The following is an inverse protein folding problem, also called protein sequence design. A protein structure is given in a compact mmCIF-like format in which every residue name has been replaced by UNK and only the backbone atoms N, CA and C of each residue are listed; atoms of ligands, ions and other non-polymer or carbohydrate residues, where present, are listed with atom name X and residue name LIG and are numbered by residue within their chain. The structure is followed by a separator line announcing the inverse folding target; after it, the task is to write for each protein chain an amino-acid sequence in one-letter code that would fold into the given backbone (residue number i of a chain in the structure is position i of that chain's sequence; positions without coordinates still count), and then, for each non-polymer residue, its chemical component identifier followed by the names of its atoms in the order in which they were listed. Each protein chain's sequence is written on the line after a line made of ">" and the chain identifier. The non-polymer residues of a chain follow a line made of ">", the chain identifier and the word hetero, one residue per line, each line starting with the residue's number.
data_IF_460882613036
#
_entry.id   IF_460882613036
#
_cell.length_a   1.000
_cell.length_b   1.000
_cell.length_c   1.000
_cell.angle_alpha   90.00
_cell.angle_beta   90.00
_cell.angle_gamma   90.00
#
_symmetry.space_group_name_H-M   'P 1'
#
loop_
_entity.id
_entity.type
_entity.pdbx_description
1 polymer ?
#
# COMPACT_ATOMS: atom_id res chain seq x y z
N UNK A 1 4.96 -18.94 -21.17
CA UNK A 1 5.09 -18.35 -22.22
C UNK A 1 3.59 -17.23 -21.83
N UNK A 2 3.94 -16.17 -22.15
CA UNK A 2 2.93 -15.12 -21.77
C UNK A 2 1.64 -15.11 -22.42
N UNK A 3 0.60 -14.96 -22.15
CA UNK A 3 -1.22 -15.00 -22.51
C UNK A 3 -0.95 -13.98 -23.53
N UNK A 4 -1.26 -13.68 -24.70
CA UNK A 4 -1.12 -12.62 -25.55
C UNK A 4 -2.12 -11.79 -25.40
N UNK A 5 -3.59 -12.32 -24.45
CA UNK A 5 -4.66 -11.24 -23.82
C UNK A 5 -4.43 -10.26 -23.15
N UNK A 6 -2.67 -11.21 -22.22
CA UNK A 6 -2.49 -9.89 -20.97
C UNK A 6 -1.61 -8.79 -21.56
N UNK A 7 -1.11 -8.91 -23.06
CA UNK A 7 -0.34 -7.58 -23.54
C UNK A 7 -0.79 -5.91 -23.32
N UNK A 8 -2.39 -6.58 -23.90
CA UNK A 8 -2.99 -5.09 -23.32
C UNK A 8 -3.84 -4.54 -21.67
N UNK A 9 -2.76 -5.47 -20.81
CA UNK A 9 -3.40 -5.30 -19.42
C UNK A 9 -2.80 -4.48 -18.72
N UNK A 10 -2.41 -3.94 -17.80
CA UNK A 10 -1.27 -2.72 -16.82
C UNK A 10 -1.09 -3.81 -16.05
N UNK A 11 0.03 -3.56 -15.26
CA UNK A 11 0.12 -4.67 -14.14
C UNK A 11 0.17 -3.35 -12.89
N UNK A 12 -0.43 -3.64 -11.72
CA UNK A 12 -1.12 -2.84 -10.52
C UNK A 12 -0.05 -3.94 -9.95
N UNK A 13 0.94 -2.68 -9.06
CA UNK A 13 1.32 -2.99 -7.62
C UNK A 13 0.70 -2.17 -7.03
N UNK A 14 0.81 -3.03 -6.17
CA UNK A 14 -0.50 -2.83 -5.24
C UNK A 14 0.52 -2.77 -3.49
N UNK A 15 1.22 -1.19 -3.41
CA UNK A 15 1.47 -0.56 -2.14
C UNK A 15 0.55 -0.88 -1.05
N UNK A 16 0.79 -1.37 0.06
CA UNK A 16 -0.31 -1.23 1.21
C UNK A 16 -0.80 0.42 1.42
N UNK A 17 -1.96 0.26 1.77
CA UNK A 17 -2.16 1.45 2.12
C UNK A 17 -2.79 2.63 1.13
N UNK A 18 -2.30 2.38 -0.17
CA UNK A 18 -2.61 3.41 -1.03
C UNK A 18 -3.21 3.21 -2.06
N UNK A 19 -5.17 3.05 -1.71
CA UNK A 19 -5.90 2.83 -2.17
C UNK A 19 -6.10 1.46 -3.43
N UNK A 20 -5.50 0.90 -2.93
CA UNK A 20 -5.10 -0.48 -3.84
C UNK A 20 -6.65 -1.40 -3.87
N UNK A 21 -7.20 -1.51 -2.42
CA UNK A 21 -8.37 -2.17 -2.51
C UNK A 21 -9.42 -1.54 -3.79
N UNK A 22 -9.65 0.07 -3.31
CA UNK A 22 -10.25 0.45 -4.74
C UNK A 22 -10.24 0.16 -6.30
N UNK A 23 -8.87 -0.12 -6.40
CA UNK A 23 -8.38 -0.45 -7.53
C UNK A 23 -9.06 -1.76 -7.94
N UNK A 24 -8.88 -2.69 -7.28
CA UNK A 24 -8.72 -4.30 -7.19
C UNK A 24 -10.11 -4.47 -7.38
N UNK A 25 -11.57 -4.11 -6.59
CA UNK A 25 -12.51 -4.29 -6.30
C UNK A 25 -13.60 -3.71 -7.30
N UNK A 26 -12.82 -2.35 -8.00
CA UNK A 26 -13.69 -1.96 -9.11
C UNK A 26 -13.62 -3.14 -10.47
N UNK A 27 -15.06 -3.39 -10.75
CA UNK A 27 -15.38 -4.16 -11.79
C UNK A 27 -15.31 -3.71 -13.57
N UNK A 28 -14.95 -2.14 -13.64
CA UNK A 28 -15.31 -1.58 -14.92
C UNK A 28 -13.41 -1.51 -15.38
N UNK A 29 -12.75 -1.58 -14.56
CA UNK A 29 -11.34 -1.59 -14.69
C UNK A 29 -10.60 -3.30 -15.02
N UNK A 30 -11.59 -3.98 -14.03
CA UNK A 30 -11.00 -5.53 -13.80
C UNK A 30 -10.20 -6.13 -14.97
N UNK A 31 -10.65 -5.83 -16.38
CA UNK A 31 -10.41 -6.48 -17.05
C UNK A 31 -8.94 -5.40 -17.83
N UNK A 32 -8.73 -4.36 -17.49
CA UNK A 32 -7.79 -3.70 -18.14
C UNK A 32 -6.58 -4.06 -17.57
N UNK A 33 -6.56 -4.20 -15.83
CA UNK A 33 -5.49 -4.44 -14.78
C UNK A 33 -5.13 -5.95 -14.69
N UNK A 34 -4.03 -6.36 -14.50
CA UNK A 34 -3.30 -7.13 -13.40
C UNK A 34 -3.09 -6.61 -11.95
N UNK A 35 -3.00 -7.37 -11.31
CA UNK A 35 -1.85 -7.62 -9.84
C UNK A 35 -1.61 -9.03 -9.34
N UNK A 36 -0.40 -8.81 -8.58
CA UNK A 36 0.61 -10.21 -7.96
C UNK A 36 -0.67 -11.17 -7.69
N UNK A 37 -0.88 -12.34 -7.54
CA UNK A 37 -1.56 -13.55 -7.08
C UNK A 37 -0.41 -14.46 -6.91
N UNK A 38 -0.71 -15.52 -6.00
CA UNK A 38 -0.18 -16.43 -6.34
C UNK A 38 0.45 -17.04 -7.35
N UNK A 39 -0.51 -17.20 -8.60
CA UNK A 39 -0.29 -17.87 -9.60
C UNK A 39 0.88 -17.33 -10.72
N UNK A 40 1.21 -15.48 -10.20
CA UNK A 40 1.35 -15.14 -11.29
C UNK A 40 2.77 -14.32 -10.64
N UNK A 41 3.56 -15.01 -9.35
CA UNK A 41 4.45 -15.18 -8.49
C UNK A 41 5.88 -16.23 -9.00
N UNK A 42 6.90 -15.93 -8.97
CA UNK A 42 7.74 -16.96 -8.69
C UNK A 42 7.72 -18.18 -7.92
N UNK A 43 7.83 -19.36 -7.88
CA UNK A 43 7.50 -19.86 -6.76
C UNK A 43 8.61 -20.72 -5.59
N UNK A 44 9.49 -20.16 -5.58
CA UNK A 44 10.40 -20.24 -4.65
C UNK A 44 10.27 -18.53 -3.78
N UNK A 45 9.39 -17.94 -4.50
CA UNK A 45 8.95 -16.42 -3.52
C UNK A 45 7.69 -17.14 -2.83
N UNK A 46 6.74 -17.41 -3.47
CA UNK A 46 5.62 -18.20 -2.83
C UNK A 46 6.13 -18.82 -1.71
N UNK A 47 6.80 -19.68 -2.19
CA UNK A 47 7.17 -20.83 -0.81
C UNK A 47 7.97 -19.67 0.73
N UNK A 48 8.63 -19.00 0.01
CA UNK A 48 9.42 -18.00 1.33
C UNK A 48 7.97 -17.24 1.84
N UNK A 49 7.63 -16.79 1.39
CA UNK A 49 6.09 -16.22 1.62
C UNK A 49 5.32 -16.21 2.36
N UNK A 50 5.03 -17.91 1.85
CA UNK A 50 3.87 -18.51 2.97
C UNK A 50 4.62 -19.24 4.14
N UNK A 51 5.78 -19.60 4.15
CA UNK A 51 6.42 -20.40 5.25
C UNK A 51 7.05 -19.22 6.49
N UNK A 52 7.20 -17.49 5.69
CA UNK A 52 7.34 -16.43 6.67
C UNK A 52 5.79 -16.55 7.28
N UNK A 53 4.87 -16.20 6.48
CA UNK A 53 3.54 -16.03 7.14
C UNK A 53 3.10 -16.59 8.13
N UNK A 54 3.28 -18.07 7.81
CA UNK A 54 3.03 -19.19 8.94
C UNK A 54 3.50 -19.53 10.04
N UNK A 55 4.76 -18.68 10.18
CA UNK A 55 5.80 -18.12 11.26
C UNK A 55 4.93 -17.52 11.87
N UNK A 56 4.37 -16.18 11.08
CA UNK A 56 4.08 -15.18 12.40
C UNK A 56 2.57 -15.29 12.22
N UNK A 57 1.35 -16.68 11.74
CA UNK A 57 0.37 -16.54 11.75
C UNK A 57 -0.58 -15.51 11.10
N UNK A 58 -0.29 -14.93 9.73
CA UNK A 58 -0.12 -14.05 8.88
C UNK A 58 -0.79 -14.66 8.01
N UNK A 59 -1.63 -13.90 6.88
CA UNK A 59 -2.11 -14.08 5.63
C UNK A 59 -1.15 -14.04 5.08
N UNK A 60 -0.83 -13.99 4.05
CA UNK A 60 0.45 -14.34 3.01
C UNK A 60 0.58 -12.98 2.13
N UNK A 61 -1.03 -12.35 1.94
CA UNK A 61 -0.89 -10.78 1.00
C UNK A 61 -0.16 -11.02 -0.08
N UNK A 62 0.11 -11.74 -1.01
CA UNK A 62 0.96 -12.02 -2.20
C UNK A 62 0.14 -10.73 -3.49
N UNK A 63 -0.70 -10.17 -3.10
CA UNK A 63 -1.58 -9.36 -3.45
C UNK A 63 -0.42 -7.81 -3.45
N UNK A 64 0.67 -7.64 -2.81
CA UNK A 64 1.74 -7.02 -2.17
C UNK A 64 3.06 -6.73 -3.06
N UNK A 65 3.21 -7.89 -3.45
CA UNK A 65 4.83 -8.05 -3.91
C UNK A 65 4.62 -6.92 -4.55
N UNK A 66 6.38 -6.85 -4.41
CA UNK A 66 6.54 -5.58 -5.01
C UNK A 66 7.23 -5.93 -6.32
N UNK A 67 7.31 -5.15 -7.35
CA UNK A 67 7.64 -4.76 -8.81
C UNK A 67 8.96 -5.57 -9.30
N UNK A 68 9.93 -6.04 -8.30
CA UNK A 68 10.84 -6.62 -8.28
C UNK A 68 11.18 -8.28 -8.16
N UNK A 69 9.86 -8.62 -7.27
CA UNK A 69 9.29 -9.60 -6.90
C UNK A 69 8.34 -10.75 -7.64
N UNK A 70 7.10 -9.74 -8.89
CA UNK A 70 6.35 -9.96 -9.37
C UNK A 70 7.44 -11.18 -10.56
N UNK A 71 6.76 -12.14 -11.55
CA UNK A 71 7.23 -13.15 -12.54
C UNK A 71 7.60 -11.83 -13.81
N UNK A 72 9.07 -11.85 -13.07
CA UNK A 72 9.72 -11.51 -15.24
C UNK A 72 8.69 -11.21 -15.98
N UNK A 73 8.21 -13.19 -16.41
CA UNK A 73 7.47 -12.41 -17.95
C UNK A 73 6.36 -11.35 -17.52
N UNK A 74 5.50 -10.81 -16.56
CA UNK A 74 5.07 -9.78 -16.25
C UNK A 74 5.25 -8.84 -16.34
N UNK A 75 6.83 -8.42 -15.66
CA UNK A 75 7.58 -7.03 -15.98
C UNK A 75 7.81 -6.71 -17.08
N UNK A 76 7.45 -7.33 -18.10
CA UNK A 76 7.34 -6.50 -19.45
C UNK A 76 6.27 -5.37 -19.92
N UNK A 77 4.89 -5.89 -18.89
CA UNK A 77 3.78 -4.88 -18.77
C UNK A 77 3.93 -3.62 -18.51
N UNK A 78 3.77 -2.60 -18.77
CA UNK A 78 3.18 -1.19 -18.23
C UNK A 78 2.41 -1.55 -17.31
N UNK A 79 3.54 -1.05 -15.99
CA UNK A 79 3.04 -0.94 -14.86
C UNK A 79 3.02 0.34 -14.02
N UNK A 80 2.02 0.24 -12.99
CA UNK A 80 1.73 0.91 -12.62
C UNK A 80 1.41 1.48 -11.09
N UNK A 81 1.67 1.93 -9.86
CA UNK A 81 1.29 2.11 -8.32
C UNK A 81 0.94 3.37 -8.36
N UNK A 82 0.22 3.46 -7.00
CA UNK A 82 -0.49 4.46 -6.06
C UNK A 82 0.35 5.51 -5.23
N UNK A 83 0.86 6.12 -5.17
CA UNK A 83 1.67 6.71 -4.10
C UNK A 83 0.46 7.13 -3.02
N UNK A 84 1.21 7.69 -1.81
CA UNK A 84 0.30 8.44 -0.98
C UNK A 84 1.48 9.21 -0.08
N UNK A 85 0.46 10.14 0.36
CA UNK A 85 1.45 11.25 1.34
C UNK A 85 2.41 10.09 2.56
N UNK A 86 3.50 10.11 2.97
CA UNK A 86 3.71 9.53 3.76
C UNK A 86 3.15 9.63 5.35
N UNK A 87 3.18 10.56 5.31
CA UNK A 87 2.50 10.86 6.73
C UNK A 87 0.53 9.77 6.81
N UNK A 88 0.03 10.52 6.03
CA UNK A 88 -1.52 10.03 5.30
C UNK A 88 -1.26 8.39 5.46
N UNK A 89 -0.63 8.00 5.14
CA UNK A 89 -0.49 6.73 4.35
C UNK A 89 -0.44 5.46 6.27
N UNK A 90 0.91 6.31 7.19
CA UNK A 90 1.02 6.36 8.55
C UNK A 90 -0.33 6.29 9.31
N UNK A 91 -0.44 7.20 9.06
CA UNK A 91 -2.19 7.24 9.72
C UNK A 91 -2.91 6.37 9.58
N UNK A 92 -3.50 6.09 8.12
CA UNK A 92 -4.33 5.15 7.25
C UNK A 92 -3.73 3.65 7.74
N UNK A 93 -2.42 3.41 8.09
CA UNK A 93 -1.82 2.35 8.74
C UNK A 93 -2.64 1.91 10.32
N UNK A 94 -2.58 2.85 11.30
CA UNK A 94 -2.48 3.09 12.20
C UNK A 94 -4.38 3.02 12.64
N UNK A 95 -4.98 3.51 11.92
CA UNK A 95 -6.46 3.27 11.72
C UNK A 95 -6.72 1.83 11.35
N UNK A 96 -6.35 0.97 10.21
CA UNK A 96 -6.59 -0.06 10.40
C UNK A 96 -5.77 -0.82 11.04
N UNK A 97 -4.85 -0.91 12.09
CA UNK A 97 -4.31 -1.59 13.22
C UNK A 97 -5.66 -1.57 14.21
N UNK A 98 -5.86 -0.16 14.66
CA UNK A 98 -6.86 0.04 15.83
C UNK A 98 -8.33 -0.93 15.42
N UNK A 99 -9.09 -1.07 14.06
CA UNK A 99 -10.23 -1.04 13.56
C UNK A 99 -9.74 -2.81 13.76
N UNK A 100 -8.43 -3.68 13.54
CA UNK A 100 -8.41 -4.87 13.55
C UNK A 100 -8.85 -5.63 15.15
N UNK A 101 -8.21 -4.70 16.22
CA UNK A 101 -8.46 -4.75 16.94
C UNK A 101 -10.04 -5.71 17.54
N UNK A 102 -10.81 -4.46 16.67
CA UNK A 102 -11.98 -4.84 17.33
C UNK A 102 -12.93 -5.69 16.65
N UNK A 103 -12.06 -6.29 15.24
CA UNK A 103 -12.53 -6.94 14.42
C UNK A 103 -11.90 -8.46 14.84
N UNK A 104 -10.70 -9.28 15.69
CA UNK A 104 -10.24 -10.14 16.15
C UNK A 104 -11.71 -10.97 17.14
N UNK A 105 -12.38 -10.51 18.07
CA UNK A 105 -13.26 -11.07 18.92
C UNK A 105 -14.22 -11.97 18.03
N UNK A 106 -14.02 -11.53 16.53
CA UNK A 106 -15.24 -12.12 16.13
C UNK A 106 -14.59 -12.55 14.55
N UNK A 107 -13.85 -12.96 14.18
CA UNK A 107 -13.56 -13.41 12.96
C UNK A 107 -11.54 -14.34 13.24
N UNK A 108 -11.70 -15.36 12.53
CA UNK A 108 -9.88 -16.12 12.31
C UNK A 108 -9.36 -15.38 11.27
N UNK A 109 -9.97 -14.32 10.64
CA UNK A 109 -9.68 -13.33 9.34
C UNK A 109 -8.60 -12.84 8.90
N UNK A 110 -7.87 -11.94 10.33
CA UNK A 110 -6.87 -11.89 10.56
C UNK A 110 -5.62 -12.22 11.44
N UNK A 111 -4.29 -11.78 11.17
CA UNK A 111 -3.33 -12.46 11.93
C UNK A 111 -3.07 -12.26 13.39
N UNK A 112 -2.43 -12.23 14.03
CA UNK A 112 -1.99 -12.47 15.44
C UNK A 112 -1.21 -10.62 15.45
N UNK A 113 -0.16 -10.69 14.08
CA UNK A 113 0.40 -9.55 13.92
C UNK A 113 -0.26 -8.55 13.64
N UNK A 114 -1.78 -8.53 13.36
CA UNK A 114 -2.30 -7.82 13.10
C UNK A 114 -3.00 -6.65 13.90
N UNK A 115 -2.53 -7.11 15.22
CA UNK A 115 -3.02 -6.19 16.13
C UNK A 115 -2.36 -5.00 16.79
N UNK A 116 -2.58 -3.99 16.81
CA UNK A 116 -1.75 -2.54 17.50
C UNK A 116 -2.49 -2.72 18.77
N UNK A 117 -1.52 -2.66 19.79
CA UNK A 117 -2.05 -3.11 21.65
C UNK A 117 -1.80 -1.72 21.79
N UNK A 118 -0.60 -0.87 20.99
CA UNK A 118 -0.37 0.77 21.35
C UNK A 118 -1.29 1.66 22.05
N UNK A 119 -1.18 2.32 22.89
CA UNK A 119 -1.74 2.90 24.09
C UNK A 119 -1.95 4.43 23.20
N UNK A 120 -0.93 4.94 22.21
CA UNK A 120 -1.20 6.06 21.47
C UNK A 120 -0.36 5.64 20.42
N UNK A 121 -0.19 7.06 19.59
CA UNK A 121 0.28 7.08 18.29
C UNK A 121 1.79 7.10 17.84
N UNK A 122 2.46 7.15 18.87
CA UNK A 122 3.94 7.31 19.25
C UNK A 122 4.04 6.18 19.31
N UNK A 123 3.23 5.71 19.94
CA UNK A 123 3.67 4.42 20.53
C UNK A 123 3.74 3.25 19.59
N UNK A 124 2.78 3.40 18.72
CA UNK A 124 2.67 2.83 17.14
C UNK A 124 4.17 3.24 16.44
N UNK A 125 4.20 3.78 16.74
CA UNK A 125 5.65 4.60 15.20
C UNK A 125 6.97 3.87 15.89
N UNK A 126 6.99 3.46 17.23
CA UNK A 126 8.01 2.79 17.53
C UNK A 126 8.00 1.14 17.10
N UNK A 127 7.05 0.92 16.55
CA UNK A 127 6.69 -0.28 16.20
C UNK A 127 7.62 -0.94 14.84
N UNK A 128 8.40 0.15 14.12
CA UNK A 128 8.90 0.32 12.92
C UNK A 128 10.42 -0.16 13.08
N UNK A 129 11.21 -0.27 14.68
CA UNK A 129 12.03 -0.82 15.06
C UNK A 129 12.25 -2.16 14.73
N UNK A 130 10.52 -2.94 15.15
CA UNK A 130 10.78 -4.75 14.98
C UNK A 130 10.14 -4.77 14.16
N UNK A 131 9.60 -4.02 13.32
CA UNK A 131 9.21 -4.98 11.97
C UNK A 131 9.67 -4.56 10.41
N UNK A 132 10.73 -2.89 10.46
CA UNK A 132 11.27 -3.08 9.27
C UNK A 132 12.17 -3.74 8.40
N UNK A 133 13.18 -4.68 9.15
CA UNK A 133 13.76 -5.79 8.14
C UNK A 133 13.12 -6.89 8.45
N UNK A 134 11.95 -7.05 8.98
CA UNK A 134 11.61 -8.64 8.82
C UNK A 134 11.31 -9.03 7.53
N UNK A 135 11.71 -10.16 6.69
CA UNK A 135 11.68 -10.47 5.87
C UNK A 135 10.43 -10.34 5.11
N UNK A 136 9.76 -10.42 4.37
CA UNK A 136 8.08 -10.49 3.50
C UNK A 136 7.28 -9.83 4.66
N UNK A 137 7.43 -9.00 5.75
CA UNK A 137 6.61 -7.78 6.20
C UNK A 137 6.14 -6.95 5.39
N UNK A 138 6.43 -6.21 4.54
CA UNK A 138 5.64 -5.47 3.56
C UNK A 138 5.07 -6.04 2.84
N UNK A 139 4.35 -7.19 2.86
CA UNK A 139 3.13 -7.84 2.51
C UNK A 139 2.02 -7.30 3.80
N UNK A 140 2.17 -7.18 5.04
CA UNK A 140 1.12 -6.79 5.83
C UNK A 140 0.96 -5.02 5.59
N UNK A 141 -0.27 -5.08 5.40
CA UNK A 141 -0.65 -3.47 5.87
C UNK A 141 -0.65 -3.19 6.92
N UNK A 142 -0.40 -3.82 7.91
CA UNK A 142 -0.30 -3.11 9.59
C UNK A 142 1.42 -2.98 10.29
N UNK A 143 1.74 -4.07 8.94
CA UNK A 143 3.03 -4.04 9.49
C UNK A 143 4.38 -3.64 8.65
N UNK A 144 3.47 -2.80 7.69
CA UNK A 144 4.22 -2.75 6.32
C UNK A 144 5.24 -1.25 6.71
N UNK A 145 6.21 -1.14 7.10
CA UNK A 145 7.04 0.49 7.47
C UNK A 145 7.92 0.67 5.92
N UNK A 146 7.81 -0.16 5.10
CA UNK A 146 8.60 -0.01 4.30
C UNK A 146 8.41 1.64 3.64
N UNK A 147 9.11 2.36 2.62
CA UNK A 147 8.85 3.37 1.66
C UNK A 147 8.29 2.76 0.80
N UNK A 148 7.37 3.60 0.04
CA UNK A 148 6.86 3.38 -1.14
C UNK A 148 7.31 3.12 -2.26
N UNK A 149 8.79 3.73 -2.46
CA UNK A 149 9.95 3.77 -3.35
C UNK A 149 10.41 2.33 -3.39
N UNK A 150 10.69 1.29 -1.89
CA UNK A 150 10.77 -0.01 -2.47
C UNK A 150 10.04 -0.74 -2.98
N UNK A 151 8.39 -0.56 -3.08
CA UNK A 151 7.80 -1.25 -3.98
C UNK A 151 7.78 -1.29 -5.25
N UNK A 152 8.16 -0.26 -5.62
CA UNK A 152 8.42 -0.02 -7.44
C UNK A 152 9.70 0.44 -7.97
N UNK A 153 10.75 0.05 -7.57
CA UNK A 153 12.72 -0.13 -8.05
C UNK A 153 12.40 -1.27 -7.82
N UNK A 154 13.40 -1.66 -9.05
CA UNK A 154 14.07 -2.95 -9.32
C UNK A 154 15.45 -3.40 -8.63
N UNK A 155 15.44 -3.12 -7.09
CA UNK A 155 16.91 -3.36 -6.72
C UNK A 155 18.08 -2.52 -7.01
N UNK A 156 17.91 -1.70 -8.03
CA UNK A 156 18.99 -0.70 -8.40
C UNK A 156 18.75 0.46 -8.36
N UNK A 157 17.62 1.08 -7.75
CA UNK A 157 17.18 2.09 -7.43
C UNK A 157 16.77 2.78 -8.84
N UNK A 158 15.88 1.99 -9.75
CA UNK A 158 15.39 2.51 -10.74
C UNK A 158 13.90 2.15 -10.66
N UNK A 159 13.15 3.39 -10.23
CA UNK A 159 11.47 3.26 -10.92
C UNK A 159 11.07 2.98 -11.97
N UNK A 160 10.27 1.78 -11.88
CA UNK A 160 9.49 1.11 -13.01
C UNK A 160 8.05 0.41 -13.06
N UNK A 161 7.43 1.70 -12.35
CA UNK A 161 5.96 2.19 -12.67
C UNK A 161 5.81 3.42 -12.83
N UNK A 162 4.44 4.04 -13.73
CA UNK A 162 4.06 4.69 -13.72
C UNK A 162 3.60 5.07 -12.02
N UNK A 163 3.80 6.47 -11.82
CA UNK A 163 3.03 6.68 -10.83
C UNK A 163 2.05 7.32 -10.23
N UNK A 164 1.01 7.37 -9.97
CA UNK A 164 -0.41 7.97 -9.67
C UNK A 164 -0.59 8.49 -8.13
N UNK A 165 -1.03 9.35 -8.03
CA UNK A 165 -1.21 9.99 -6.81
C UNK A 165 -2.83 9.64 -6.02
N UNK A 166 -2.54 9.18 -4.47
CA UNK A 166 -3.71 8.33 -4.33
C UNK A 166 -4.46 10.06 -3.60
N UNK A 167 -4.19 10.68 -3.57
CA UNK A 167 -5.03 12.09 -3.26
C UNK A 167 -5.54 13.06 -4.84
N UNK A 168 -4.73 12.31 -5.82
CA UNK A 168 -5.74 12.51 -7.13
C UNK A 168 -5.98 11.45 -7.79
N UNK A 169 -7.09 10.56 -7.05
CA UNK A 169 -7.28 9.37 -7.62
C UNK A 169 -7.57 9.13 -8.51
N UNK A 170 -8.76 9.94 -8.74
CA UNK A 170 -10.07 9.39 -9.76
C UNK A 170 -9.65 10.25 -11.02
N UNK A 171 -8.71 11.73 -10.86
CA UNK A 171 -8.14 12.39 -12.00
C UNK A 171 -6.68 11.69 -12.67
N UNK A 172 -6.31 10.78 -11.92
CA UNK A 172 -4.92 10.27 -12.15
C UNK A 172 -5.24 8.93 -12.85
N UNK A 173 -6.07 8.41 -12.44
CA UNK A 173 -6.26 6.31 -12.71
C UNK A 173 -7.08 6.90 -13.71
N UNK A 174 -8.00 7.72 -14.23
CA UNK A 174 -9.01 8.01 -15.07
C UNK A 174 -8.51 8.12 -16.60
N UNK A 175 -7.43 9.34 -16.54
CA UNK A 175 -6.80 9.49 -17.22
C UNK A 175 -5.47 8.72 -17.66
N UNK A 176 -4.81 7.97 -16.95
CA UNK A 176 -4.10 6.83 -17.23
C UNK A 176 -4.80 5.49 -17.52
N UNK A 177 -6.06 5.21 -17.54
CA UNK A 177 -6.53 4.31 -18.14
C UNK A 177 -7.50 4.88 -19.06
N UNK A 178 -7.11 5.32 -19.60
CA UNK A 178 -7.95 6.66 -21.14
C UNK A 178 -9.40 6.57 -20.65
N UNK A 179 -9.93 6.70 -19.50
CA UNK A 179 -11.21 6.92 -19.23
C UNK A 179 -11.67 8.59 -18.61
N UNK A 180 -11.48 9.62 -19.27
CA UNK A 180 -11.55 10.95 -18.54
C UNK A 180 -13.05 11.13 -18.29
N UNK A 181 -13.06 11.69 -17.46
CA UNK A 181 -14.27 12.19 -16.81
C UNK A 181 -14.82 11.00 -15.59
N UNK A 182 -14.21 9.47 -16.05
CA UNK A 182 -14.57 8.58 -15.34
C UNK A 182 -14.64 8.81 -13.62
N UNK A 183 -15.46 8.75 -12.55
CA UNK A 183 -15.80 8.20 -11.09
C UNK A 183 -15.49 6.78 -10.70
N UNK A 184 -14.87 6.55 -9.81
CA UNK A 184 -14.41 5.76 -9.13
C UNK A 184 -15.52 5.26 -7.91
N UNK A 185 -16.06 4.21 -7.71
CA UNK A 185 -16.78 4.17 -6.20
C UNK A 185 -15.00 4.30 -5.46
N UNK A 186 -15.52 4.84 -4.51
CA UNK A 186 -14.80 4.49 -3.35
C UNK A 186 -14.76 3.43 -2.55
N UNK A 187 -13.89 2.48 -1.83
CA UNK A 187 -13.59 1.44 -0.96
C UNK A 187 -13.05 1.29 -0.46
N UNK A 188 -13.33 1.28 1.11
CA UNK A 188 -12.77 1.31 2.41
C UNK A 188 -12.20 2.71 2.17
N UNK A 189 -13.32 3.31 2.52
CA UNK A 189 -13.01 4.69 3.71
C UNK A 189 -13.15 4.23 4.57
N UNK A 190 -12.42 4.37 5.34
CA UNK A 190 -12.25 4.03 7.08
C UNK A 190 -13.13 5.06 7.30
N UNK A 191 -14.26 4.73 7.56
CA UNK A 191 -15.20 5.75 8.36
C UNK A 191 -15.39 4.90 9.92
N UNK A 192 -14.71 5.72 10.31
CA UNK A 192 -14.08 5.52 12.35
C UNK A 192 -15.15 5.60 12.40
N UNK A 193 -16.66 6.03 11.87
CA UNK A 193 -18.05 6.10 12.34
C UNK A 193 -18.43 4.87 13.06
N UNK A 194 -18.37 3.57 12.53
CA UNK A 194 -18.44 2.51 12.84
C UNK A 194 -18.35 1.01 13.58
N UNK A 195 -17.17 1.29 14.30
CA UNK A 195 -16.37 0.87 15.45
C UNK A 195 -16.06 1.62 16.79
N UNK A 196 -17.08 2.47 16.80
CA UNK A 196 -16.79 3.16 18.25
C UNK A 196 -15.93 3.49 19.01
N UNK A 197 -14.42 3.97 18.04
CA UNK A 197 -13.83 5.12 18.59
C UNK A 197 -14.28 6.48 18.91
N UNK A 198 -14.19 6.74 19.78
CA UNK A 198 -14.37 7.98 20.68
C UNK A 198 -14.11 9.36 20.01
N UNK A 199 -13.47 9.44 18.64
CA UNK A 199 -13.51 11.12 17.74
C UNK A 199 -13.12 10.21 16.13
N UNK A 200 -14.25 11.03 15.27
CA UNK A 200 -13.58 10.80 14.19
C UNK A 200 -12.42 11.64 14.08
N UNK A 201 -11.39 11.50 13.49
CA UNK A 201 -10.32 12.26 13.15
C UNK A 201 -10.04 12.14 11.72
N UNK A 202 -11.03 13.44 11.05
CA UNK A 202 -11.32 13.96 9.71
C UNK A 202 -10.21 14.23 9.32
N UNK A 203 -9.34 14.63 9.27
CA UNK A 203 -7.95 15.02 9.30
C UNK A 203 -6.85 14.53 9.39
N UNK A 204 -5.88 13.67 8.62
CA UNK A 204 -4.82 12.78 9.53
C UNK A 204 -4.01 13.52 10.34
N UNK A 205 -3.77 14.56 10.00
CA UNK A 205 -2.83 16.12 10.68
C UNK A 205 -3.70 15.81 12.12
N UNK A 206 -4.26 15.60 12.96
CA UNK A 206 -4.56 15.81 14.27
C UNK A 206 -4.18 14.50 14.82
N UNK A 207 -3.85 13.74 14.25
CA UNK A 207 -2.75 12.93 15.37
C UNK A 207 -1.18 13.10 15.44
N UNK A 208 -0.80 13.67 14.50
CA UNK A 208 0.43 14.02 14.56
C UNK A 208 0.93 15.28 15.91
N UNK A 209 2.39 15.14 16.06
CA UNK A 209 2.70 16.32 17.22
C UNK A 209 4.08 16.64 15.87
N UNK A 210 4.92 17.90 16.84
CA UNK A 210 5.91 17.93 15.68
C UNK A 210 7.29 16.53 15.96
N UNK A 211 7.21 16.06 16.98
CA UNK A 211 7.71 15.16 17.07
C UNK A 211 7.44 13.68 15.94
N UNK A 212 6.00 13.00 15.87
CA UNK A 212 6.04 12.49 15.37
C UNK A 212 5.81 12.79 13.49
N UNK A 213 5.44 13.40 13.61
CA UNK A 213 5.75 14.50 11.93
C UNK A 213 7.25 13.86 11.55
N UNK A 214 8.56 14.48 12.63
CA UNK A 214 9.81 14.34 12.36
C UNK A 214 10.11 12.77 12.28
N UNK A 215 9.51 12.19 12.86
CA UNK A 215 9.67 10.75 12.95
C UNK A 215 9.50 10.06 11.51
N UNK A 216 8.27 10.51 11.07
CA UNK A 216 7.97 9.65 9.78
C UNK A 216 8.28 10.37 8.20
N UNK A 217 8.95 11.54 8.79
CA UNK A 217 9.98 12.40 7.85
C UNK A 217 11.73 11.58 7.53
N UNK A 218 12.25 11.45 8.78
CA UNK A 218 12.78 10.81 8.97
C UNK A 218 13.08 8.85 8.08
N UNK A 219 12.21 8.40 8.67
CA UNK A 219 11.60 7.03 8.20
C UNK A 219 11.29 6.73 6.27
N UNK A 220 10.46 7.77 5.69
CA UNK A 220 9.87 7.93 4.51
C UNK A 220 11.12 8.62 4.06
N UNK A 221 11.56 9.24 4.38
CA UNK A 221 13.03 10.16 4.09
C UNK A 221 13.35 9.73 1.72
N UNK A 222 13.19 8.68 1.57
CA UNK A 222 13.26 8.30 -0.10
C UNK A 222 11.38 8.86 -0.31
N UNK A 223 10.76 8.32 -0.23
CA UNK A 223 9.49 9.14 -0.27
C UNK A 223 9.35 10.38 -0.62
N UNK A 224 9.66 11.04 0.09
CA UNK A 224 9.44 12.36 0.89
C UNK A 224 10.42 13.08 -0.67
N UNK A 225 11.88 12.61 -0.87
CA UNK A 225 12.72 13.33 -1.52
C UNK A 225 12.46 13.02 -3.07
N UNK A 226 12.07 12.18 -3.49
CA UNK A 226 11.86 11.33 -4.77
C UNK A 226 10.51 11.90 -5.46
N UNK A 227 9.56 12.00 -4.13
CA UNK A 227 8.27 12.45 -4.53
C UNK A 227 7.55 14.07 -4.49
N UNK A 228 8.80 14.67 -3.79
CA UNK A 228 8.51 16.13 -2.92
C UNK A 228 7.35 15.87 -2.73
N UNK A 229 7.04 15.22 -1.42
CA UNK A 229 6.14 15.35 -0.22
C UNK A 229 6.74 15.97 0.38
N UNK A 230 5.49 17.12 1.12
CA UNK A 230 5.57 17.56 2.50
C UNK A 230 4.84 17.21 3.56
N UNK A 231 4.60 17.31 4.58
CA UNK A 231 3.17 17.00 5.31
C UNK A 231 1.68 17.87 5.07
N UNK A 232 1.59 18.86 3.98
CA UNK A 232 0.34 19.12 3.92
C UNK A 232 0.08 18.50 2.35
N UNK A 233 1.39 18.20 1.64
CA UNK A 233 0.93 18.21 0.24
C UNK A 233 1.21 16.72 -0.61
N UNK A 234 0.46 16.43 -1.63
CA UNK A 234 0.46 15.06 -2.25
C UNK A 234 2.32 15.43 -3.07
N UNK A 235 1.98 14.17 -4.08
CA UNK A 235 3.36 14.15 -4.41
C UNK A 235 3.06 15.58 -5.59
N UNK A 236 4.58 15.88 -5.58
CA UNK A 236 5.05 17.23 -6.11
C UNK A 236 5.52 17.30 -7.63
N UNK A 237 5.99 16.06 -7.77
CA UNK A 237 7.08 15.65 -9.06
C UNK A 237 7.26 14.25 -9.27
N UNK A 238 7.97 13.50 -10.21
CA UNK A 238 7.97 12.09 -10.66
C UNK A 238 6.71 11.27 -10.62
N UNK A 239 5.65 11.85 -10.79
CA UNK A 239 4.52 11.38 -10.93
C UNK A 239 3.89 11.20 -12.38
N UNK A 240 3.29 10.20 -13.01
CA UNK A 240 2.71 10.21 -14.10
C UNK A 240 1.94 11.47 -14.82
N UNK A 241 2.38 12.33 -15.91
CA UNK A 241 2.28 13.35 -15.99
C UNK A 241 2.66 14.38 -15.70
N UNK A 242 3.97 14.52 -14.87
CA UNK A 242 4.20 15.20 -13.94
C UNK A 242 5.19 16.12 -15.32
#
# INVERSE_FOLDING_TARGET
>A
MLDLSLLNRKLFIHIPKNAGMTVRRNQFIRNKILWSTQDNLPQPYVKAVTEKMKETQDHPGYEHARWRDVNPDLQILDSFAFVRNPWDRVASRYNFARKVIYFEKNSDHYGKTDYCQCASFEEFLEERHVWNDAPYMWHRAVRNWYPAFDHVEDGKGNVKCDILRTEHFDEDLSHYLGMPGFHFEERNVTAIKKFGGDQEVQDYKEIYTDKTIQIVADWYQKDIEYWGFDFHTPATRNYWGS
#
